data_IF_924323567763
#
_entry.id   IF_924323567763
#
_cell.length_a   1.000
_cell.length_b   1.000
_cell.length_c   1.000
_cell.angle_alpha   90.00
_cell.angle_beta   90.00
_cell.angle_gamma   90.00
#
_symmetry.space_group_name_H-M   'P 1'
#
loop_
_entity.id
_entity.type
_entity.pdbx_description
1 polymer ?
#
# COMPACT_ATOMS: atom_id res chain seq x y z
N UNK A 1 21.38 -48.02 4.14
CA UNK A 1 20.53 -48.55 3.31
C UNK A 1 19.49 -47.76 2.47
N UNK A 2 19.66 -47.62 1.28
CA UNK A 2 17.80 -47.62 0.59
C UNK A 2 17.94 -45.83 0.69
N UNK A 3 18.44 -45.31 -0.03
CA UNK A 3 18.00 -44.07 -1.09
C UNK A 3 16.96 -44.67 -1.98
N UNK A 4 15.61 -44.92 -2.22
CA UNK A 4 14.49 -45.16 -3.13
C UNK A 4 14.45 -43.56 -3.92
N UNK A 5 15.11 -44.02 -4.92
CA UNK A 5 15.69 -42.82 -5.81
C UNK A 5 13.66 -43.07 -7.01
N UNK A 6 12.92 -42.42 -6.37
CA UNK A 6 11.40 -42.26 -6.94
C UNK A 6 11.26 -41.96 -7.98
N UNK A 7 11.06 -42.84 -9.17
CA UNK A 7 10.75 -42.13 -10.77
C UNK A 7 10.11 -41.43 -10.80
N UNK A 8 10.54 -40.11 -11.67
CA UNK A 8 9.67 -38.79 -11.39
C UNK A 8 8.12 -39.02 -12.43
N UNK A 9 8.36 -40.22 -13.31
CA UNK A 9 7.34 -40.43 -14.06
C UNK A 9 6.20 -41.22 -13.82
N UNK A 10 6.33 -41.99 -12.31
CA UNK A 10 5.40 -42.44 -11.65
C UNK A 10 4.54 -41.28 -10.71
N UNK A 11 4.98 -40.07 -10.61
CA UNK A 11 4.03 -39.17 -9.90
C UNK A 11 3.42 -38.10 -11.32
N UNK A 12 3.07 -38.37 -12.77
CA UNK A 12 2.67 -37.40 -13.25
C UNK A 12 1.46 -37.89 -12.61
N UNK A 13 0.49 -37.16 -12.41
CA UNK A 13 -1.40 -37.15 -11.73
C UNK A 13 -1.63 -36.16 -13.50
N UNK A 14 -1.74 -37.91 -14.05
CA UNK A 14 -2.60 -37.50 -15.36
C UNK A 14 -3.87 -37.06 -14.93
N UNK A 15 -3.77 -35.74 -15.21
CA UNK A 15 -5.37 -34.42 -15.12
C UNK A 15 -6.21 -35.39 -16.00
N UNK A 16 -7.78 -35.39 -15.07
CA UNK A 16 -8.64 -36.08 -15.91
C UNK A 16 -8.89 -35.57 -17.32
N UNK A 17 -9.31 -36.20 -18.09
CA UNK A 17 -9.61 -35.48 -19.60
C UNK A 17 -10.94 -34.94 -19.43
N UNK A 18 -11.02 -33.33 -19.55
CA UNK A 18 -12.26 -32.60 -19.55
C UNK A 18 -13.01 -32.45 -20.63
N UNK A 19 -13.64 -33.30 -20.70
CA UNK A 19 -14.52 -33.75 -21.30
C UNK A 19 -15.46 -32.20 -22.04
N UNK A 20 -15.31 -31.16 -22.61
CA UNK A 20 -15.88 -30.49 -23.30
C UNK A 20 -16.81 -30.62 -23.66
N UNK A 21 -18.53 -30.79 -22.88
CA UNK A 21 -19.40 -30.61 -23.41
C UNK A 21 -19.67 -29.52 -24.33
N UNK A 22 -19.67 -29.32 -25.56
CA UNK A 22 -19.98 -28.00 -26.43
C UNK A 22 -21.50 -28.36 -26.28
N UNK A 23 -22.44 -27.74 -25.86
CA UNK A 23 -23.82 -27.53 -26.12
C UNK A 23 -23.97 -26.31 -27.15
N UNK A 24 -24.33 -26.80 -28.72
CA UNK A 24 -24.46 -26.04 -29.55
C UNK A 24 -26.12 -25.58 -29.70
N UNK A 25 -26.27 -24.89 -28.95
CA UNK A 25 -27.32 -23.64 -28.97
C UNK A 25 -27.75 -22.81 -30.09
N UNK A 26 -28.23 -23.40 -31.31
CA UNK A 26 -28.99 -22.86 -32.30
C UNK A 26 -30.47 -22.77 -32.37
N UNK A 27 -30.58 -21.92 -31.82
CA UNK A 27 -32.33 -20.82 -32.07
C UNK A 27 -32.42 -19.93 -31.85
N UNK A 28 -32.24 -19.44 -33.20
CA UNK A 28 -33.11 -18.34 -33.60
C UNK A 28 -34.27 -18.23 -33.74
N UNK A 29 -34.98 -17.62 -32.86
CA UNK A 29 -36.35 -17.21 -32.83
C UNK A 29 -36.66 -15.89 -33.65
N UNK A 30 -36.71 -15.47 -34.25
CA UNK A 30 -37.26 -14.16 -35.49
C UNK A 30 -38.77 -14.30 -34.92
N UNK A 31 -39.41 -13.54 -33.74
CA UNK A 31 -40.16 -13.03 -33.35
C UNK A 31 -39.86 -11.13 -33.97
N UNK A 32 -40.68 -11.12 -34.68
CA UNK A 32 -41.02 -9.18 -35.18
C UNK A 32 -42.02 -9.03 -33.86
N UNK A 33 -41.51 -8.53 -33.28
CA UNK A 33 -42.47 -7.87 -32.31
C UNK A 33 -41.27 -6.56 -31.59
N UNK A 34 -41.95 -5.37 -31.80
CA UNK A 34 -41.21 -3.96 -32.03
C UNK A 34 -40.94 -3.30 -30.89
N UNK A 35 -39.97 -2.92 -29.77
CA UNK A 35 -39.75 -1.74 -29.67
C UNK A 35 -37.98 -1.71 -29.20
N UNK A 36 -37.10 -0.64 -29.21
CA UNK A 36 -36.19 -0.56 -29.43
C UNK A 36 -35.84 -0.45 -27.73
N UNK A 37 -35.82 -2.50 -27.39
CA UNK A 37 -35.01 -2.82 -26.34
C UNK A 37 -33.77 -1.89 -26.11
N UNK A 38 -33.50 -1.21 -25.10
CA UNK A 38 -32.04 -0.96 -25.08
C UNK A 38 -31.25 -1.55 -24.56
N UNK A 39 -30.40 -2.57 -25.64
CA UNK A 39 -29.75 -3.69 -25.80
C UNK A 39 -28.36 -3.09 -24.18
N UNK A 40 -28.28 -3.43 -23.44
CA UNK A 40 -27.62 -3.10 -22.66
C UNK A 40 -26.71 -4.54 -22.59
N UNK A 41 -25.27 -4.36 -23.27
CA UNK A 41 -24.03 -5.22 -23.90
C UNK A 41 -23.45 -5.41 -21.95
N UNK A 42 -23.13 -6.60 -22.00
CA UNK A 42 -21.89 -6.62 -20.94
C UNK A 42 -20.64 -6.02 -20.99
N UNK A 43 -20.14 -5.45 -19.78
CA UNK A 43 -18.58 -5.04 -20.17
C UNK A 43 -17.80 -6.37 -20.55
N UNK A 44 -16.51 -5.85 -21.69
CA UNK A 44 -16.42 -6.66 -22.35
C UNK A 44 -14.92 -6.68 -21.29
N UNK A 45 -14.76 -8.08 -20.38
CA UNK A 45 -13.51 -8.48 -19.42
C UNK A 45 -12.60 -9.88 -20.43
N UNK A 46 -11.62 -9.07 -19.73
CA UNK A 46 -10.22 -9.91 -20.26
C UNK A 46 -10.51 -11.41 -19.39
N UNK A 47 -10.23 -12.50 -19.64
CA UNK A 47 -10.76 -13.61 -18.50
C UNK A 47 -8.90 -14.23 -18.38
N UNK A 48 -8.20 -13.67 -19.10
CA UNK A 48 -7.01 -14.32 -18.13
C UNK A 48 -6.50 -13.60 -16.76
N UNK A 49 -5.67 -14.19 -16.09
CA UNK A 49 -5.19 -14.75 -14.72
C UNK A 49 -4.56 -13.08 -13.76
N UNK A 50 -4.00 -12.46 -15.23
CA UNK A 50 -3.43 -11.18 -14.49
C UNK A 50 -4.43 -10.45 -14.37
N UNK A 51 -5.50 -10.03 -15.55
CA UNK A 51 -6.86 -9.21 -15.14
C UNK A 51 -7.98 -9.71 -14.92
N UNK A 52 -7.81 -10.84 -13.91
CA UNK A 52 -8.64 -11.25 -13.06
C UNK A 52 -8.17 -11.14 -11.94
N UNK A 53 -7.29 -11.16 -11.81
CA UNK A 53 -6.32 -10.73 -10.09
C UNK A 53 -6.40 -9.23 -9.99
N UNK A 54 -6.02 -8.29 -11.15
CA UNK A 54 -6.09 -6.66 -10.81
C UNK A 54 -7.52 -6.56 -10.79
N UNK A 55 -8.92 -7.17 -11.40
CA UNK A 55 -9.91 -6.75 -11.13
C UNK A 55 -10.86 -6.99 -9.79
N UNK A 56 -9.81 -8.52 -9.35
CA UNK A 56 -10.16 -8.27 -8.07
C UNK A 56 -9.72 -7.37 -7.02
N UNK A 57 -8.20 -6.98 -7.32
CA UNK A 57 -7.48 -5.97 -6.27
C UNK A 57 -8.36 -4.75 -6.69
N UNK A 58 -8.91 -4.04 -7.27
CA UNK A 58 -9.75 -2.86 -7.90
C UNK A 58 -11.26 -2.93 -6.87
N UNK A 59 -11.80 -3.92 -6.81
CA UNK A 59 -12.96 -4.15 -6.26
C UNK A 59 -12.52 -4.38 -4.71
N UNK A 60 -11.20 -4.83 -4.47
CA UNK A 60 -11.08 -4.30 -3.02
C UNK A 60 -11.02 -2.89 -2.81
N UNK A 61 -10.36 -2.53 -3.25
CA UNK A 61 -9.91 -0.64 -3.59
C UNK A 61 -11.22 -0.47 -3.17
N UNK A 62 -11.94 -0.54 -4.12
CA UNK A 62 -13.19 0.10 -4.12
C UNK A 62 -14.31 0.16 -3.00
N UNK A 63 -14.22 -1.45 -2.63
CA UNK A 63 -15.23 -1.41 -0.94
C UNK A 63 -14.24 -0.76 0.04
N UNK A 64 -13.05 -0.60 0.06
CA UNK A 64 -12.26 0.07 0.77
C UNK A 64 -12.51 1.97 0.92
N UNK A 65 -12.84 2.24 -0.44
CA UNK A 65 -13.00 3.62 -0.72
C UNK A 65 -14.32 3.97 -0.51
N UNK A 66 -15.10 3.51 -0.62
CA UNK A 66 -16.94 3.71 -0.28
C UNK A 66 -17.38 3.39 1.15
N UNK A 67 -16.39 3.06 2.14
CA UNK A 67 -16.58 3.41 3.27
C UNK A 67 -16.50 4.99 4.24
N UNK A 68 -17.74 5.20 4.76
CA UNK A 68 -17.99 6.44 5.31
C UNK A 68 -16.87 7.13 6.16
N UNK A 69 -16.51 6.47 6.92
CA UNK A 69 -15.54 6.66 8.08
C UNK A 69 -14.41 6.35 7.96
N UNK A 70 -13.45 7.07 8.78
CA UNK A 70 -12.05 7.01 8.81
C UNK A 70 -11.69 5.49 9.38
N UNK A 71 -12.32 5.59 10.80
CA UNK A 71 -12.04 4.41 11.59
C UNK A 71 -12.31 2.86 11.14
N UNK A 72 -14.07 2.94 10.00
CA UNK A 72 -13.72 1.58 9.43
C UNK A 72 -13.25 1.25 8.25
N UNK A 73 -12.55 2.59 7.73
CA UNK A 73 -11.73 2.33 6.65
C UNK A 73 -9.91 1.87 7.26
N UNK A 74 -9.52 2.33 7.96
CA UNK A 74 -8.44 1.50 9.13
C UNK A 74 -9.01 0.19 9.45
N UNK A 75 -10.05 -0.39 9.85
CA UNK A 75 -10.35 -1.71 10.19
C UNK A 75 -9.96 -2.25 8.68
N UNK A 76 -10.88 -2.23 7.82
CA UNK A 76 -11.37 -2.81 6.80
C UNK A 76 -9.60 -2.95 5.78
N UNK A 77 -9.18 -1.78 5.96
CA UNK A 77 -7.79 -2.15 5.50
C UNK A 77 -6.69 -2.90 6.03
N UNK A 78 -7.12 -3.04 7.40
CA UNK A 78 -6.20 -4.10 8.49
C UNK A 78 -7.19 -5.39 8.32
N UNK A 79 -8.47 -5.79 8.33
CA UNK A 79 -9.10 -7.01 8.72
C UNK A 79 -8.73 -8.45 7.70
N UNK A 80 -8.27 -7.70 6.54
CA UNK A 80 -8.51 -9.24 5.41
C UNK A 80 -6.86 -10.03 6.10
N UNK A 81 -6.23 -10.01 7.15
CA UNK A 81 -5.70 -11.04 7.64
C UNK A 81 -5.89 -11.30 9.37
N UNK A 82 -6.56 -11.73 9.71
CA UNK A 82 -6.97 -12.36 11.48
C UNK A 82 -5.60 -11.96 12.29
N UNK A 83 -4.48 -12.37 11.98
CA UNK A 83 -3.46 -12.38 12.52
C UNK A 83 -2.47 -11.25 12.40
N UNK A 84 -2.44 -10.00 11.32
CA UNK A 84 -1.75 -9.12 10.82
C UNK A 84 -0.99 -9.33 9.46
N UNK A 85 -1.04 -8.59 8.84
CA UNK A 85 0.56 -8.38 7.88
C UNK A 85 1.64 -9.08 7.79
N UNK A 86 2.49 -9.31 6.88
CA UNK A 86 4.07 -9.95 7.23
C UNK A 86 4.72 -8.24 7.45
N UNK A 87 4.91 -7.51 8.44
CA UNK A 87 5.55 -6.52 8.98
C UNK A 87 6.84 -6.70 8.76
N UNK A 88 7.83 -5.76 8.59
CA UNK A 88 9.14 -5.72 8.99
C UNK A 88 9.18 -4.85 10.52
N UNK A 89 9.93 -4.99 11.79
CA UNK A 89 9.47 -4.09 12.43
C UNK A 89 10.81 -3.20 12.46
N UNK A 90 10.37 -1.55 12.40
CA UNK A 90 11.74 -0.68 13.23
C UNK A 90 11.41 -0.29 14.34
N UNK A 91 12.39 -0.26 15.05
CA UNK A 91 12.81 -0.66 16.83
C UNK A 91 13.29 1.05 16.78
N UNK A 92 12.65 1.77 17.33
CA UNK A 92 12.90 3.35 17.88
C UNK A 92 14.34 3.59 18.84
N UNK A 93 15.49 4.39 18.02
CA UNK A 93 16.49 4.20 18.61
C UNK A 93 17.67 3.61 18.73
N UNK A 94 17.25 2.55 17.76
CA UNK A 94 18.42 1.48 17.33
C UNK A 94 18.52 1.91 15.26
N UNK A 95 20.10 2.10 15.14
CA UNK A 95 20.57 2.81 14.33
C UNK A 95 21.20 1.55 13.44
N UNK A 96 20.89 0.77 12.25
CA UNK A 96 21.67 0.01 11.87
C UNK A 96 22.67 0.49 10.80
N UNK A 97 23.74 -0.40 10.37
CA UNK A 97 24.60 -0.07 9.39
C UNK A 97 24.28 0.35 8.21
N UNK A 98 24.53 1.62 7.79
CA UNK A 98 23.59 2.24 6.40
C UNK A 98 22.38 2.14 6.48
N UNK A 99 21.76 2.50 7.74
CA UNK A 99 20.49 2.68 7.55
C UNK A 99 19.88 3.75 6.74
N UNK A 100 20.11 5.51 6.59
CA UNK A 100 20.06 6.29 5.48
C UNK A 100 19.46 5.80 4.26
N UNK A 101 19.83 5.09 3.51
CA UNK A 101 19.47 4.47 2.01
C UNK A 101 18.42 3.56 1.94
N UNK A 102 18.14 3.38 3.49
CA UNK A 102 17.23 1.78 3.11
C UNK A 102 15.98 2.50 3.98
N UNK A 103 15.81 3.42 4.89
CA UNK A 103 14.88 4.16 5.46
C UNK A 103 14.22 5.13 3.71
N UNK A 104 15.28 5.67 3.34
CA UNK A 104 14.80 6.13 1.74
C UNK A 104 14.36 5.22 0.98
N UNK A 105 14.68 4.31 0.64
CA UNK A 105 13.88 2.96 -0.08
C UNK A 105 12.38 2.43 0.95
N UNK A 106 12.22 2.08 1.85
CA UNK A 106 11.10 2.11 2.56
C UNK A 106 9.94 3.63 2.36
N UNK A 107 10.42 4.17 2.55
CA UNK A 107 9.48 5.66 2.73
C UNK A 107 9.60 6.39 1.16
N UNK A 108 10.55 5.37 0.35
CA UNK A 108 10.13 6.40 -1.28
C UNK A 108 10.82 8.16 -0.95
N UNK A 109 11.40 8.47 -0.11
CA UNK A 109 11.61 9.82 0.42
C UNK A 109 13.21 10.16 -0.53
N UNK A 110 13.83 11.08 -0.61
CA UNK A 110 15.68 11.35 -0.39
C UNK A 110 15.35 12.52 0.01
N UNK A 111 16.99 12.46 0.44
CA UNK A 111 17.50 13.65 1.59
C UNK A 111 17.62 14.88 0.70
N UNK A 112 17.43 16.22 0.76
CA UNK A 112 18.04 17.57 -0.14
C UNK A 112 19.32 17.65 1.02
N UNK A 113 19.92 17.58 0.58
CA UNK A 113 21.42 18.36 1.35
C UNK A 113 21.95 20.06 0.94
N UNK A 114 21.03 20.91 1.44
CA UNK A 114 20.82 21.92 1.06
C UNK A 114 20.93 22.76 2.30
N UNK A 115 21.40 23.58 2.30
CA UNK A 115 22.21 24.33 3.44
C UNK A 115 21.09 24.82 4.01
N UNK A 116 20.57 25.15 3.72
CA UNK A 116 19.07 26.11 4.12
C UNK A 116 17.72 25.03 4.15
N UNK A 117 16.73 25.65 5.30
CA UNK A 117 15.61 25.06 4.97
C UNK A 117 14.65 25.13 3.86
N UNK A 118 13.84 25.25 3.67
CA UNK A 118 12.71 25.36 2.33
C UNK A 118 12.45 26.54 2.79
N UNK A 119 12.41 27.55 1.32
CA UNK A 119 12.30 28.88 1.61
C UNK A 119 10.55 29.05 2.47
N UNK A 120 9.69 28.42 2.29
CA UNK A 120 8.29 28.74 3.22
C UNK A 120 8.49 28.92 4.60
N UNK A 121 9.93 28.96 5.26
CA UNK A 121 10.18 28.94 6.34
C UNK A 121 10.08 30.35 6.97
N UNK A 122 11.05 31.16 5.40
CA UNK A 122 11.44 32.32 5.73
C UNK A 122 10.62 33.06 5.65
N UNK A 123 9.36 33.35 5.33
CA UNK A 123 8.65 34.54 5.71
C UNK A 123 7.37 34.20 6.98
N UNK A 124 7.29 33.02 8.11
CA UNK A 124 6.40 33.09 8.59
C UNK A 124 6.40 33.91 9.44
N UNK A 125 7.26 34.88 10.11
CA UNK A 125 7.40 35.93 11.48
C UNK A 125 8.51 37.47 10.43
N UNK A 126 7.73 38.19 11.02
CA UNK A 126 8.62 39.48 10.96
C UNK A 126 10.14 39.35 11.62
N UNK A 127 11.25 39.84 11.41
CA UNK A 127 12.14 39.15 11.39
C UNK A 127 12.75 40.23 13.08
N UNK A 128 12.09 41.47 13.12
CA UNK A 128 12.72 41.87 14.40
C UNK A 128 11.77 41.24 15.50
N UNK A 129 10.41 40.51 15.57
CA UNK A 129 9.92 39.55 16.43
C UNK A 129 10.64 38.34 16.94
N UNK A 130 10.94 37.74 15.47
CA UNK A 130 11.83 36.75 15.19
C UNK A 130 13.14 36.82 16.30
N UNK A 131 13.60 38.00 16.32
CA UNK A 131 15.08 38.60 16.98
C UNK A 131 14.59 38.90 18.50
N UNK A 132 13.45 39.22 18.60
CA UNK A 132 13.00 38.97 20.25
C UNK A 132 12.91 37.97 20.83
N UNK A 133 11.99 36.74 20.14
CA UNK A 133 12.22 35.55 20.41
C UNK A 133 13.23 35.32 20.69
N UNK A 134 14.24 34.48 19.39
CA UNK A 134 15.73 34.15 19.72
C UNK A 134 16.11 34.18 20.39
N UNK A 135 16.03 36.01 21.79
CA UNK A 135 17.00 36.14 22.57
C UNK A 135 16.15 35.77 24.03
N UNK A 136 15.05 36.04 24.43
CA UNK A 136 13.68 34.90 25.31
C UNK A 136 14.70 33.76 25.10
N UNK A 137 14.25 33.11 24.33
CA UNK A 137 14.54 31.32 24.03
C UNK A 137 15.95 31.11 24.37
N UNK A 138 16.86 31.61 24.31
CA UNK A 138 17.96 31.42 24.23
C UNK A 138 18.86 31.84 25.62
N UNK A 139 18.45 32.56 26.35
CA UNK A 139 18.38 33.15 28.13
C UNK A 139 17.85 31.44 28.52
N UNK A 140 16.46 31.19 28.71
CA UNK A 140 16.32 30.20 29.07
C UNK A 140 16.91 28.65 28.66
N UNK A 141 17.71 28.83 27.80
CA UNK A 141 18.54 27.24 27.22
C UNK A 141 19.77 27.63 28.00
N UNK A 142 20.57 28.95 28.02
CA UNK A 142 21.58 29.04 29.06
C UNK A 142 21.87 28.76 30.00
N UNK A 143 20.27 29.17 30.82
CA UNK A 143 20.21 28.97 32.39
C UNK A 143 19.96 27.37 32.23
N UNK A 144 18.99 26.50 31.81
CA UNK A 144 18.33 25.53 31.91
C UNK A 144 20.05 24.33 31.55
N UNK A 145 20.53 24.65 30.55
CA UNK A 145 22.28 24.12 30.20
C UNK A 145 23.12 23.96 31.45
N UNK A 146 23.41 24.92 31.63
CA UNK A 146 24.32 25.19 33.09
C UNK A 146 23.92 24.50 34.20
N UNK A 147 22.17 24.73 34.77
CA UNK A 147 21.79 23.92 35.84
C UNK A 147 22.19 22.51 35.55
N UNK A 148 21.62 22.32 34.07
CA UNK A 148 22.19 20.76 34.16
C UNK A 148 23.70 20.05 34.28
N UNK A 149 24.23 20.96 34.07
CA UNK A 149 25.58 20.52 33.95
C UNK A 149 26.72 20.50 35.21
N UNK A 150 25.57 21.95 36.02
CA UNK A 150 26.52 22.06 37.83
C UNK A 150 25.72 21.19 38.60
N UNK A 151 24.60 20.74 38.31
CA UNK A 151 23.82 20.00 39.39
C UNK A 151 23.87 18.67 39.13
N UNK A 152 24.55 18.21 38.54
CA UNK A 152 25.34 16.55 38.10
C UNK A 152 26.41 16.32 38.58
#
# INVERSE_FOLDING_TARGET
>A
MLLIKLNPRLCIKRAPIIRINRHTSTAVSTTQDEQPVDVKYPPILDLKFPAKYKREHEAKHERVKNVPTVEEKQIKINMPRYWGFRAVMYEEGKIYYNELPHAQYITRTHVVNESKLPEVYDNLVEKEKLDGMVKDIKDFFEDSLAFEIHSR
#
